data_IF_929222268096
#
_entry.id   IF_929222268096
#
_cell.length_a   1.000
_cell.length_b   1.000
_cell.length_c   1.000
_cell.angle_alpha   90.00
_cell.angle_beta   90.00
_cell.angle_gamma   90.00
#
_symmetry.space_group_name_H-M   'P 1'
#
loop_
_entity.id
_entity.type
_entity.pdbx_description
1 polymer ?
#
# COMPACT_ATOMS: atom_id res chain seq x y z
N UNK A 1 3.78 28.26 18.00
CA UNK A 1 4.84 28.17 17.02
C UNK A 1 5.70 27.56 17.07
N UNK A 2 5.74 26.11 16.71
CA UNK A 2 7.07 26.00 15.97
C UNK A 2 6.77 24.85 15.31
N UNK A 3 6.82 24.72 13.88
CA UNK A 3 6.69 24.35 12.65
C UNK A 3 7.51 24.45 11.76
N UNK A 4 8.23 25.29 11.71
CA UNK A 4 8.77 25.82 10.59
C UNK A 4 10.35 25.34 10.30
N UNK A 5 10.72 24.19 10.70
CA UNK A 5 12.04 23.46 10.51
C UNK A 5 11.86 22.17 10.24
N UNK A 6 11.02 21.30 9.01
CA UNK A 6 11.64 20.37 8.63
C UNK A 6 11.78 21.16 7.20
N UNK A 7 12.67 21.80 6.83
CA UNK A 7 13.46 22.20 5.62
C UNK A 7 13.77 20.95 4.43
N UNK A 8 12.65 21.32 3.46
CA UNK A 8 13.37 21.10 1.97
C UNK A 8 14.66 19.65 2.26
N UNK A 9 14.61 18.91 2.72
CA UNK A 9 15.20 17.63 2.49
C UNK A 9 15.30 17.50 0.83
N UNK A 10 16.56 17.78 -0.11
CA UNK A 10 16.05 17.41 -1.23
C UNK A 10 16.69 15.66 -0.96
N UNK A 11 15.75 14.49 -1.15
CA UNK A 11 16.44 13.28 -0.79
C UNK A 11 17.25 13.25 -2.52
N UNK A 12 18.55 13.44 -2.20
CA UNK A 12 19.86 12.82 -3.08
C UNK A 12 19.08 11.12 -3.51
N UNK A 13 19.06 10.97 -4.28
CA UNK A 13 19.32 9.35 -4.87
C UNK A 13 20.88 8.76 -4.66
N UNK A 14 21.22 8.09 -4.33
CA UNK A 14 22.72 7.96 -4.10
C UNK A 14 23.34 6.60 -4.44
N UNK A 15 22.21 5.86 -5.14
CA UNK A 15 23.12 4.46 -5.41
C UNK A 15 22.30 3.78 -6.94
N UNK A 16 21.30 4.02 -7.50
CA UNK A 16 20.98 3.75 -8.74
C UNK A 16 21.55 4.71 -9.81
N UNK A 17 21.59 6.42 -9.51
CA UNK A 17 21.67 7.06 -10.59
C UNK A 17 20.38 6.99 -11.06
N UNK A 18 19.01 6.78 -10.84
CA UNK A 18 18.07 7.09 -11.12
C UNK A 18 17.27 8.56 -10.70
N UNK A 19 16.73 9.20 -11.72
CA UNK A 19 15.88 10.48 -11.31
C UNK A 19 14.61 10.21 -10.41
N UNK A 20 14.50 10.66 -9.68
CA UNK A 20 12.83 10.60 -8.84
C UNK A 20 11.90 10.87 -9.71
N UNK A 21 11.09 10.17 -9.86
CA UNK A 21 9.51 10.05 -10.45
C UNK A 21 8.38 9.86 -9.77
N UNK A 22 8.24 10.58 -8.94
CA UNK A 22 7.15 10.31 -7.62
C UNK A 22 5.65 9.88 -8.49
N UNK A 23 5.44 10.99 -9.52
CA UNK A 23 3.83 10.57 -10.16
C UNK A 23 3.85 8.93 -10.54
N UNK A 24 5.20 8.68 -11.41
CA UNK A 24 5.31 7.82 -12.44
C UNK A 24 5.20 6.06 -10.85
N UNK A 25 5.99 6.59 -10.32
CA UNK A 25 6.13 5.35 -8.82
C UNK A 25 4.96 5.43 -8.80
N UNK A 26 4.32 6.02 -8.27
CA UNK A 26 2.74 5.94 -7.72
C UNK A 26 1.46 5.45 -9.04
N UNK A 27 1.91 5.60 -9.68
CA UNK A 27 1.16 4.82 -11.15
C UNK A 27 1.22 3.55 -11.19
N UNK A 28 2.52 3.20 -11.22
CA UNK A 28 3.21 1.97 -10.93
C UNK A 28 3.01 0.69 -9.89
N UNK A 29 2.96 1.32 -8.70
CA UNK A 29 2.19 0.76 -7.13
C UNK A 29 1.08 0.87 -7.56
N UNK A 30 -0.13 1.84 -7.76
CA UNK A 30 -1.42 1.65 -8.56
C UNK A 30 -1.83 0.45 -9.06
N UNK A 31 -1.27 0.05 -10.23
CA UNK A 31 -1.42 -0.88 -10.83
C UNK A 31 -0.77 -2.21 -10.70
N UNK A 32 -0.29 -2.13 -9.07
CA UNK A 32 0.64 -3.07 -8.54
C UNK A 32 -0.50 -3.85 -7.51
N UNK A 33 -2.02 -3.03 -7.36
CA UNK A 33 -2.40 -3.20 -6.03
C UNK A 33 -2.81 -4.42 -5.57
N UNK A 34 -3.78 -4.68 -6.70
CA UNK A 34 -3.54 -6.63 -6.60
C UNK A 34 -2.38 -7.81 -6.29
N UNK A 35 -1.06 -7.26 -6.58
CA UNK A 35 -0.20 -8.37 -6.21
C UNK A 35 0.26 -7.89 -4.70
N UNK A 36 -0.05 -6.62 -4.44
CA UNK A 36 0.50 -6.36 -2.56
C UNK A 36 -0.15 -7.10 -2.18
N UNK A 37 -1.68 -6.84 -2.11
CA UNK A 37 -2.72 -7.41 -1.22
C UNK A 37 -2.36 -9.02 -1.54
N UNK A 38 -2.01 -9.16 -2.86
CA UNK A 38 -2.06 -11.27 -2.83
C UNK A 38 -0.96 -11.53 -1.93
N UNK A 39 0.06 -10.65 -1.96
CA UNK A 39 1.39 -11.21 -1.69
C UNK A 39 1.13 -10.91 0.16
N UNK A 40 0.91 -10.19 0.59
CA UNK A 40 0.19 -9.53 2.11
C UNK A 40 -0.64 -10.88 2.89
N UNK A 41 -1.38 -11.30 2.25
CA UNK A 41 -2.50 -12.08 2.71
C UNK A 41 -1.73 -13.25 3.12
N UNK A 42 -1.02 -13.47 1.87
CA UNK A 42 -0.45 -15.21 1.87
C UNK A 42 0.56 -15.18 2.90
N UNK A 43 1.39 -14.06 3.06
CA UNK A 43 2.37 -13.96 4.27
C UNK A 43 1.55 -13.91 5.71
N UNK A 44 0.48 -13.90 5.40
CA UNK A 44 -0.39 -13.85 6.77
C UNK A 44 -1.06 -15.52 7.01
N UNK A 45 -0.49 -16.63 6.23
CA UNK A 45 -1.09 -17.59 6.05
C UNK A 45 -2.12 -17.94 5.38
N UNK A 46 -2.83 -16.80 4.81
CA UNK A 46 -4.07 -17.00 4.18
C UNK A 46 -3.75 -17.73 2.59
N UNK A 47 -4.22 -18.59 1.62
CA UNK A 47 -3.81 -18.37 0.29
C UNK A 47 -4.38 -18.44 -0.22
N UNK A 48 -4.66 -17.07 -0.78
CA UNK A 48 -5.19 -16.60 -1.98
C UNK A 48 -4.79 -16.96 -3.15
N UNK A 49 -5.10 -16.69 -4.31
CA UNK A 49 -4.60 -16.39 -5.84
C UNK A 49 -5.03 -15.15 -6.29
N UNK A 50 -4.06 -14.79 -6.88
CA UNK A 50 -3.95 -13.40 -7.79
C UNK A 50 -5.26 -13.27 -8.18
N UNK A 51 -6.41 -14.05 -8.74
CA UNK A 51 -7.51 -14.39 -9.40
C UNK A 51 -8.38 -13.67 -8.35
N UNK A 52 -8.46 -14.56 -7.64
CA UNK A 52 -9.40 -14.37 -6.60
C UNK A 52 -9.13 -13.27 -5.63
N UNK A 53 -8.33 -12.41 -5.40
CA UNK A 53 -8.12 -11.84 -4.81
C UNK A 53 -8.28 -10.67 -5.67
N UNK A 54 -8.27 -10.52 -7.09
CA UNK A 54 -8.85 -9.16 -8.30
C UNK A 54 -10.54 -9.38 -7.98
N UNK A 55 -11.13 -10.82 -7.71
CA UNK A 55 -12.42 -10.87 -7.82
C UNK A 55 -12.67 -10.15 -6.40
N UNK A 56 -12.20 -10.51 -5.18
CA UNK A 56 -12.58 -9.66 -4.46
C UNK A 56 -12.55 -8.19 -4.20
N UNK A 57 -11.35 -7.07 -5.03
CA UNK A 57 -11.18 -5.98 -5.19
C UNK A 57 -12.64 -5.50 -6.33
N UNK A 58 -12.67 -6.15 -7.04
CA UNK A 58 -14.00 -5.95 -7.90
C UNK A 58 -15.40 -6.05 -7.02
N UNK A 59 -15.50 -6.29 -5.72
CA UNK A 59 -16.73 -6.61 -4.56
C UNK A 59 -17.43 -7.92 -5.31
N UNK A 60 -16.64 -8.91 -5.75
CA UNK A 60 -17.33 -10.09 -6.27
C UNK A 60 -16.53 -11.10 -5.44
N UNK A 61 -17.44 -12.46 -4.25
CA UNK A 61 -17.68 -12.64 -3.75
C UNK A 61 -16.55 -14.13 -4.26
N UNK A 62 -15.65 -14.77 -3.48
CA UNK A 62 -14.97 -15.74 -4.03
C UNK A 62 -15.65 -17.01 -2.60
N UNK A 63 -15.62 -18.45 -3.46
CA UNK A 63 -16.33 -19.51 -2.44
C UNK A 63 -14.95 -19.96 -2.21
N UNK A 64 -14.84 -21.22 -0.61
CA UNK A 64 -14.25 -21.95 -0.49
C UNK A 64 -13.15 -21.27 0.84
N UNK A 65 -13.03 -19.86 0.73
CA UNK A 65 -12.34 -19.19 1.81
C UNK A 65 -13.54 -18.57 3.04
N UNK A 66 -12.73 -18.57 4.25
CA UNK A 66 -13.96 -18.06 5.48
C UNK A 66 -14.02 -16.55 5.02
N UNK A 67 -14.85 -15.77 5.74
CA UNK A 67 -15.93 -14.42 5.43
C UNK A 67 -14.64 -13.83 6.13
N UNK A 68 -14.14 -14.31 7.10
CA UNK A 68 -12.78 -13.36 8.35
C UNK A 68 -11.76 -13.18 7.36
N UNK A 69 -11.51 -14.52 6.26
CA UNK A 69 -10.24 -13.95 5.37
C UNK A 69 -9.90 -13.39 4.31
N UNK A 70 -11.44 -13.41 3.74
CA UNK A 70 -11.69 -12.47 2.59
C UNK A 70 -12.14 -10.86 3.41
N UNK A 71 -12.33 -10.69 4.37
CA UNK A 71 -12.18 -9.60 4.78
C UNK A 71 -10.79 -9.22 5.12
N UNK A 72 -9.81 -9.90 5.48
CA UNK A 72 -8.59 -9.10 5.67
C UNK A 72 -8.17 -9.09 4.46
N UNK A 73 -8.27 -9.90 3.30
CA UNK A 73 -7.86 -9.19 1.95
C UNK A 73 -8.34 -7.75 1.82
N UNK A 74 -9.75 -7.84 1.93
CA UNK A 74 -10.26 -6.22 2.01
C UNK A 74 -9.45 -5.20 2.73
N UNK A 75 -9.40 -5.54 3.97
CA UNK A 75 -8.83 -4.72 4.93
C UNK A 75 -7.08 -4.26 4.38
N UNK A 76 -6.55 -5.42 3.78
CA UNK A 76 -4.98 -5.05 3.53
C UNK A 76 -4.92 -3.94 1.83
N UNK A 77 -6.32 -4.18 1.08
CA UNK A 77 -6.25 -3.16 0.19
C UNK A 77 -6.42 -2.11 0.33
N UNK A 78 -7.51 -1.59 1.41
CA UNK A 78 -7.79 -0.50 1.93
C UNK A 78 -6.40 0.18 2.59
N UNK A 79 -5.91 -0.60 3.19
CA UNK A 79 -4.53 0.01 4.04
C UNK A 79 -3.83 0.27 2.78
N UNK A 80 -3.81 -0.60 1.90
CA UNK A 80 -2.22 0.08 0.45
C UNK A 80 -3.26 1.52 0.03
N UNK A 81 -4.33 1.06 -0.31
CA UNK A 81 -5.13 2.41 -0.78
C UNK A 81 -4.99 3.71 -0.20
N UNK A 82 -5.14 3.84 1.28
CA UNK A 82 -4.52 4.53 2.27
C UNK A 82 -2.93 5.15 2.33
N UNK A 83 -2.34 4.09 2.21
CA UNK A 83 -1.25 4.40 2.12
C UNK A 83 -0.77 5.47 1.10
N UNK A 84 -1.02 4.90 -0.09
CA UNK A 84 -0.73 5.46 -1.50
C UNK A 84 -1.19 6.55 -1.78
N UNK A 85 -3.02 6.94 -0.82
CA UNK A 85 -3.10 8.61 -0.83
C UNK A 85 -2.42 9.30 0.16
N UNK A 86 -1.91 8.60 1.41
CA UNK A 86 -1.09 9.71 2.33
C UNK A 86 0.49 10.11 1.52
N UNK A 87 0.92 8.76 0.75
CA UNK A 87 2.09 9.27 0.06
C UNK A 87 1.69 10.31 -1.16
N UNK A 88 0.97 10.33 -1.85
CA UNK A 88 0.47 10.76 -3.11
C UNK A 88 0.41 12.16 -2.40
N UNK A 89 -0.29 12.75 -1.35
CA UNK A 89 -0.66 13.85 -0.13
C UNK A 89 0.61 14.76 -0.11
N UNK A 90 1.66 13.59 0.24
CA UNK A 90 2.97 13.89 0.80
C UNK A 90 2.49 13.98 2.42
N UNK A 91 1.85 12.90 3.14
CA UNK A 91 1.39 13.19 4.54
C UNK A 91 1.48 12.04 5.11
N UNK A 92 2.25 11.14 4.37
CA UNK A 92 2.77 9.92 5.04
C UNK A 92 3.81 10.36 6.17
N UNK A 93 3.52 9.86 7.45
CA UNK A 93 4.86 9.91 8.23
C UNK A 93 4.53 8.98 9.20
N UNK A 94 6.11 8.41 9.76
CA UNK A 94 5.76 7.71 10.85
C UNK A 94 6.38 8.28 12.27
N UNK A 95 5.02 8.30 12.95
CA UNK A 95 5.47 8.38 14.38
C UNK A 95 5.25 7.28 15.25
N UNK A 96 5.86 7.86 16.20
CA UNK A 96 6.04 6.54 17.13
C UNK A 96 5.27 7.20 18.59
N UNK A 97 4.22 6.42 18.35
CA UNK A 97 2.93 6.62 19.26
C UNK A 97 3.89 6.01 20.94
N UNK A 98 4.34 6.79 21.78
CA UNK A 98 4.48 6.42 23.17
C UNK A 98 3.45 5.94 24.07
N UNK A 99 3.20 5.25 24.42
CA UNK A 99 1.83 3.97 25.09
C UNK A 99 2.62 4.52 26.73
#
# INVERSE_FOLDING_TARGET
MKQSKLSNRTLKETRWGMKPDKPKAIMLAKRQLVEFVCDAVNLEGINFTLPEIQTLLDGITVGGHKVTDQQIALNQADTWRALLELIEKNQFEITIETV
#
